data_IF_704669800075
#
_entry.id   IF_704669800075
#
_cell.length_a   1.000
_cell.length_b   1.000
_cell.length_c   1.000
_cell.angle_alpha   90.00
_cell.angle_beta   90.00
_cell.angle_gamma   90.00
#
_symmetry.space_group_name_H-M   'P 1'
#
loop_
_entity.id
_entity.type
_entity.pdbx_description
1 polymer ?
#
# COMPACT_ATOMS: atom_id res chain seq x y z
N UNK A 1 -51.99 54.65 11.65
CA UNK A 1 -52.74 53.66 13.03
C UNK A 1 -52.71 52.28 12.50
N UNK A 2 -52.03 51.04 13.31
CA UNK A 2 -52.54 49.96 14.37
C UNK A 2 -53.37 49.16 13.19
N UNK A 3 -53.03 47.79 13.20
CA UNK A 3 -52.50 47.04 13.50
C UNK A 3 -53.12 45.32 13.09
N UNK A 4 -51.91 44.29 13.08
CA UNK A 4 -52.38 43.04 13.32
C UNK A 4 -53.19 42.29 12.38
N UNK A 5 -53.43 40.84 12.05
CA UNK A 5 -52.51 39.64 12.70
C UNK A 5 -52.39 38.77 11.52
N UNK A 6 -51.28 38.21 11.42
CA UNK A 6 -51.10 36.46 11.51
C UNK A 6 -51.81 35.53 10.55
N UNK A 7 -51.03 34.67 9.42
CA UNK A 7 -51.31 33.46 9.22
C UNK A 7 -49.55 33.24 8.93
N UNK A 8 -48.82 32.74 9.77
CA UNK A 8 -47.43 31.84 9.14
C UNK A 8 -48.14 30.49 8.64
N UNK A 9 -47.79 30.05 7.91
CA UNK A 9 -47.78 28.36 7.26
C UNK A 9 -46.14 28.32 6.79
N UNK A 10 -44.92 27.88 7.16
CA UNK A 10 -44.64 26.68 7.21
C UNK A 10 -44.57 26.21 6.24
N UNK A 11 -43.25 25.68 5.35
CA UNK A 11 -42.69 24.90 4.86
C UNK A 11 -41.51 25.12 5.13
N UNK A 12 -40.51 23.72 5.21
CA UNK A 12 -39.26 23.24 6.38
C UNK A 12 -39.02 22.72 5.43
N UNK A 13 -37.44 22.91 5.49
CA UNK A 13 -36.24 22.25 4.90
C UNK A 13 -36.07 21.79 3.32
N UNK A 14 -35.08 21.90 2.41
CA UNK A 14 -33.89 21.29 2.01
C UNK A 14 -32.84 21.95 1.94
N UNK A 15 -32.20 22.08 3.25
CA UNK A 15 -30.53 22.17 3.08
C UNK A 15 -29.79 21.10 2.48
N UNK A 16 -29.68 20.91 1.33
CA UNK A 16 -28.78 20.06 0.94
C UNK A 16 -27.18 20.14 1.57
N UNK A 17 -27.19 19.28 3.29
CA UNK A 17 -25.25 19.12 3.15
C UNK A 17 -24.78 17.87 2.14
N UNK A 18 -24.31 18.43 1.31
CA UNK A 18 -23.12 18.10 0.99
C UNK A 18 -22.45 17.14 1.74
N UNK A 19 -22.69 16.36 2.82
CA UNK A 19 -21.99 15.02 3.25
C UNK A 19 -21.60 14.86 2.22
N UNK A 20 -20.19 14.92 2.06
CA UNK A 20 -18.91 14.25 1.61
C UNK A 20 -18.65 13.50 2.44
N UNK A 21 -18.61 12.20 1.61
CA UNK A 21 -18.02 11.30 3.15
C UNK A 21 -16.45 11.16 3.37
N UNK A 22 -16.67 12.10 4.33
CA UNK A 22 -15.28 11.88 5.28
C UNK A 22 -15.35 10.52 5.55
N UNK A 23 -14.97 9.30 5.17
CA UNK A 23 -14.56 8.14 5.63
C UNK A 23 -13.75 7.37 4.35
N UNK A 24 -12.88 8.06 4.44
CA UNK A 24 -11.96 7.17 3.92
C UNK A 24 -10.60 7.53 5.10
N UNK A 25 -10.39 6.59 6.02
CA UNK A 25 -9.87 6.24 7.48
C UNK A 25 -8.40 6.54 6.93
N UNK A 26 -7.85 7.77 6.89
CA UNK A 26 -6.24 7.72 7.17
C UNK A 26 -6.14 7.43 9.09
N UNK A 27 -5.18 7.51 9.45
CA UNK A 27 -5.17 6.97 10.63
C UNK A 27 -4.71 8.47 10.97
N UNK A 28 -5.58 9.29 12.44
CA UNK A 28 -5.85 10.77 12.49
C UNK A 28 -4.48 10.85 12.76
N UNK A 29 -4.31 12.23 12.78
CA UNK A 29 -2.65 12.83 12.91
C UNK A 29 -2.49 12.52 13.98
N UNK A 30 -3.09 12.30 15.38
CA UNK A 30 -2.51 12.42 16.68
C UNK A 30 -2.43 10.17 16.68
N UNK A 31 -2.80 9.84 15.82
CA UNK A 31 -2.45 8.15 15.56
C UNK A 31 -0.92 8.25 15.02
N UNK A 32 -0.88 9.19 14.18
CA UNK A 32 0.44 9.03 13.62
C UNK A 32 1.49 9.63 14.44
N UNK A 33 1.35 10.70 15.60
CA UNK A 33 2.26 11.10 16.19
C UNK A 33 2.17 9.83 17.35
N UNK A 34 1.39 9.21 17.81
CA UNK A 34 1.27 8.01 18.90
C UNK A 34 2.53 6.86 18.08
N UNK A 35 2.01 6.37 17.14
CA UNK A 35 2.98 5.36 16.29
C UNK A 35 4.16 5.99 16.36
N UNK A 36 4.40 7.41 15.81
CA UNK A 36 6.11 7.89 15.73
C UNK A 36 6.64 7.16 16.88
N UNK A 37 6.61 7.06 18.29
CA UNK A 37 7.03 7.00 19.49
C UNK A 37 7.71 5.25 19.43
N UNK A 38 9.08 5.35 20.07
CA UNK A 38 9.69 4.23 20.23
C UNK A 38 10.99 4.04 19.54
N UNK A 39 11.60 2.91 18.82
CA UNK A 39 12.94 2.57 18.43
C UNK A 39 12.90 2.77 17.09
N UNK A 40 13.48 3.17 16.36
CA UNK A 40 13.79 3.13 14.85
C UNK A 40 15.16 2.70 14.19
N UNK A 41 15.57 1.62 13.57
CA UNK A 41 16.45 1.71 12.84
C UNK A 41 16.51 1.62 11.34
N UNK A 42 17.91 2.22 10.93
CA UNK A 42 18.42 1.99 9.34
C UNK A 42 19.54 1.88 9.49
N UNK A 43 20.35 0.95 7.95
CA UNK A 43 21.50 0.98 8.05
C UNK A 43 21.57 1.57 6.94
N UNK A 44 22.96 2.22 6.78
CA UNK A 44 23.08 3.25 5.96
C UNK A 44 24.93 2.58 5.28
N UNK A 45 25.05 3.09 3.98
CA UNK A 45 26.40 2.19 3.45
C UNK A 45 26.98 3.95 3.11
N UNK A 46 28.34 3.76 4.30
CA UNK A 46 29.05 4.81 3.94
C UNK A 46 29.94 4.90 2.45
N UNK A 47 30.74 5.62 2.14
CA UNK A 47 31.68 6.25 0.74
C UNK A 47 32.16 5.26 0.84
N UNK A 48 33.11 4.70 1.46
CA UNK A 48 34.01 3.33 1.62
C UNK A 48 33.21 2.23 1.65
N UNK A 49 32.48 1.69 1.43
CA UNK A 49 31.33 0.58 1.51
C UNK A 49 31.14 0.01 2.92
N UNK A 50 31.85 0.96 4.30
CA UNK A 50 31.20 0.45 5.66
C UNK A 50 29.68 0.49 5.96
N UNK A 51 29.41 -0.50 6.35
CA UNK A 51 27.88 -0.22 6.98
C UNK A 51 27.91 0.89 8.70
N UNK A 52 26.90 1.68 8.79
CA UNK A 52 26.61 1.98 9.98
C UNK A 52 25.26 1.91 9.81
N UNK A 53 25.17 1.32 11.36
CA UNK A 53 23.72 1.37 11.76
C UNK A 53 23.50 2.25 12.62
N UNK A 54 22.00 3.22 12.03
CA UNK A 54 21.65 4.15 13.05
C UNK A 54 20.52 3.91 13.66
N UNK A 55 20.29 4.23 14.93
CA UNK A 55 19.14 3.97 15.84
C UNK A 55 18.62 5.18 16.42
N UNK A 56 17.49 5.17 16.05
CA UNK A 56 16.82 6.45 16.85
C UNK A 56 15.07 5.96 17.82
N UNK A 57 15.81 6.80 19.18
CA UNK A 57 14.46 6.55 19.89
C UNK A 57 14.00 8.03 20.25
N UNK A 58 12.51 7.49 20.00
CA UNK A 58 11.39 8.28 19.64
C UNK A 58 11.00 8.65 21.32
N UNK A 59 11.00 9.65 22.11
CA UNK A 59 9.83 9.74 23.33
C UNK A 59 9.24 11.25 22.87
N UNK A 60 8.02 11.55 23.53
CA UNK A 60 7.41 12.52 23.81
C UNK A 60 7.89 13.71 24.29
N UNK A 61 7.82 14.80 23.92
CA UNK A 61 8.33 16.00 24.94
C UNK A 61 7.58 16.50 25.96
N UNK A 62 7.68 17.78 26.38
CA UNK A 62 6.81 18.06 27.43
C UNK A 62 5.76 18.72 26.86
N UNK A 63 5.69 19.00 25.56
CA UNK A 63 4.58 20.10 25.58
C UNK A 63 3.47 19.75 24.47
N UNK A 64 3.07 19.34 23.69
CA UNK A 64 1.94 18.55 22.95
C UNK A 64 2.42 19.07 21.43
N UNK A 65 2.99 17.76 20.78
CA UNK A 65 3.21 17.83 19.35
C UNK A 65 4.62 18.37 19.75
N UNK A 66 5.65 18.01 20.61
CA UNK A 66 6.90 18.07 21.09
C UNK A 66 7.43 16.55 21.10
N UNK A 67 8.60 16.39 20.44
CA UNK A 67 9.31 14.83 21.00
C UNK A 67 10.85 15.25 20.68
N UNK A 68 11.87 13.98 21.60
CA UNK A 68 13.25 14.35 21.38
C UNK A 68 13.78 12.86 20.86
N UNK A 69 14.11 13.12 20.03
CA UNK A 69 15.23 12.10 19.31
C UNK A 69 16.04 12.10 19.88
N UNK A 70 16.44 10.54 20.12
CA UNK A 70 17.97 10.40 20.66
C UNK A 70 18.16 9.34 19.40
N UNK A 71 19.24 9.93 18.72
CA UNK A 71 19.95 9.18 17.58
C UNK A 71 21.28 8.82 18.26
N UNK A 72 21.65 7.53 17.69
CA UNK A 72 22.73 6.68 17.65
C UNK A 72 23.83 6.20 16.47
N UNK A 73 24.52 6.62 16.16
CA UNK A 73 25.42 5.76 14.93
C UNK A 73 26.35 4.46 15.55
N UNK A 74 26.12 3.58 15.55
CA UNK A 74 27.19 2.32 15.29
C UNK A 74 27.95 2.37 14.08
N UNK A 75 29.12 2.05 14.19
CA UNK A 75 30.28 1.06 12.89
C UNK A 75 29.78 -0.30 13.15
N UNK A 76 30.13 -0.61 11.83
CA UNK A 76 30.65 -2.44 11.50
C UNK A 76 30.71 -3.35 12.55
N UNK A 77 31.60 -2.87 13.77
CA UNK A 77 32.55 -3.47 14.96
C UNK A 77 31.32 -3.50 15.94
N UNK A 78 30.31 -2.62 15.87
CA UNK A 78 29.59 -2.37 17.08
C UNK A 78 29.93 -1.32 18.21
N UNK A 79 30.48 -0.60 17.23
CA UNK A 79 31.18 0.44 18.59
C UNK A 79 30.38 1.60 17.88
N UNK A 80 29.94 2.67 19.11
CA UNK A 80 29.11 3.60 19.11
C UNK A 80 29.70 5.00 18.62
N UNK A 81 29.94 5.34 17.62
CA UNK A 81 30.12 6.72 17.02
C UNK A 81 29.95 7.74 17.49
N UNK A 82 28.78 7.82 17.02
CA UNK A 82 28.12 8.96 17.78
C UNK A 82 26.95 9.10 18.07
N UNK A 83 26.72 9.86 19.53
CA UNK A 83 25.00 10.07 20.27
C UNK A 83 24.85 11.33 19.69
N UNK A 84 23.74 11.79 19.52
CA UNK A 84 22.93 13.20 20.13
C UNK A 84 21.59 13.30 20.24
N UNK A 85 20.74 14.18 20.88
CA UNK A 85 19.67 14.35 21.35
C UNK A 85 19.45 15.75 20.32
N UNK A 86 18.08 15.79 19.69
CA UNK A 86 17.58 16.49 18.60
C UNK A 86 15.81 16.66 19.23
N UNK A 87 15.55 17.84 19.54
CA UNK A 87 13.99 18.13 20.07
C UNK A 87 13.58 18.75 19.00
N UNK A 88 12.27 17.91 18.20
CA UNK A 88 11.52 18.76 17.45
C UNK A 88 10.21 19.09 17.87
N UNK A 89 9.64 20.05 17.27
CA UNK A 89 7.98 20.22 17.45
C UNK A 89 7.65 19.65 15.68
N UNK A 90 6.34 19.44 15.76
CA UNK A 90 5.94 18.47 15.00
C UNK A 90 4.03 19.54 14.34
N UNK A 91 4.21 20.23 13.35
CA UNK A 91 2.94 20.33 12.76
C UNK A 91 2.59 19.45 11.78
N UNK A 92 1.02 18.76 11.96
CA UNK A 92 0.31 18.41 10.86
C UNK A 92 0.38 19.05 9.52
N UNK A 93 0.86 18.56 7.96
CA UNK A 93 0.64 19.13 6.93
C UNK A 93 -0.65 18.72 6.23
N UNK A 94 -0.74 17.81 5.80
CA UNK A 94 -1.77 16.85 4.66
C UNK A 94 -1.93 15.29 4.61
N UNK A 95 -3.04 14.75 4.89
CA UNK A 95 -3.32 13.03 5.38
C UNK A 95 -2.10 12.83 6.26
N UNK A 96 -1.30 11.79 6.14
CA UNK A 96 -0.58 11.20 7.10
C UNK A 96 0.99 11.83 6.84
N UNK A 97 1.00 13.10 6.42
CA UNK A 97 2.21 13.62 6.41
C UNK A 97 2.49 14.89 7.53
N UNK A 98 3.60 15.05 8.33
CA UNK A 98 4.15 15.56 9.20
C UNK A 98 5.24 16.63 9.11
N UNK A 99 5.11 17.71 9.41
CA UNK A 99 6.50 18.42 9.15
C UNK A 99 7.48 18.26 10.61
N UNK A 100 8.52 17.73 11.03
CA UNK A 100 9.51 18.11 11.84
C UNK A 100 10.25 19.34 11.54
N UNK A 101 10.22 20.40 12.51
CA UNK A 101 11.32 21.23 13.08
C UNK A 101 12.20 21.02 14.10
N UNK A 102 13.29 20.98 13.96
CA UNK A 102 14.19 20.92 15.44
C UNK A 102 14.28 22.64 15.88
N UNK A 103 13.95 22.69 17.02
CA UNK A 103 14.42 23.64 18.02
C UNK A 103 15.19 23.57 18.59
N UNK A 104 16.25 22.36 19.17
CA UNK A 104 17.05 22.65 19.13
C UNK A 104 18.00 20.83 19.12
N UNK A 105 19.21 21.21 19.41
CA UNK A 105 20.14 19.91 19.62
C UNK A 105 21.12 19.86 20.84
N UNK A 106 21.74 18.75 21.20
CA UNK A 106 22.74 18.33 22.42
C UNK A 106 23.06 17.28 22.17
N UNK A 107 24.08 17.15 22.80
CA UNK A 107 25.14 15.77 22.88
C UNK A 107 23.91 14.37 23.94
N UNK A 108 24.55 13.43 23.69
CA UNK A 108 23.83 12.50 24.42
C UNK A 108 24.85 11.13 25.04
N UNK A 109 24.92 11.12 26.30
CA UNK A 109 24.26 12.29 27.58
C UNK A 109 24.68 13.37 27.30
N UNK A 110 24.07 14.55 27.74
CA UNK A 110 24.13 15.51 27.94
C UNK A 110 25.52 15.91 28.94
N UNK A 111 26.18 17.05 28.53
CA UNK A 111 27.10 17.29 29.62
C UNK A 111 26.76 17.93 30.85
N UNK A 112 27.40 18.18 31.62
CA UNK A 112 27.01 18.90 32.96
C UNK A 112 26.52 20.51 32.80
N UNK A 113 25.83 21.18 32.86
CA UNK A 113 25.44 22.41 32.37
C UNK A 113 25.14 22.17 30.65
N UNK A 114 24.90 21.71 30.17
CA UNK A 114 24.51 21.89 28.97
C UNK A 114 22.76 22.12 28.01
N UNK A 115 22.71 23.12 27.78
CA UNK A 115 21.85 23.55 27.32
C UNK A 115 21.15 22.86 25.97
N UNK A 116 20.10 23.12 25.45
CA UNK A 116 19.89 22.57 24.25
C UNK A 116 20.46 24.46 22.96
N UNK A 117 20.72 23.82 21.92
CA UNK A 117 21.20 24.86 21.04
C UNK A 117 20.77 24.72 19.75
N UNK A 118 20.08 26.37 19.52
CA UNK A 118 19.54 26.29 18.02
C UNK A 118 19.83 24.91 16.82
N UNK A 119 18.94 24.52 16.35
CA UNK A 119 19.11 23.91 14.95
C UNK A 119 17.99 23.75 14.04
N UNK A 120 18.71 24.45 12.63
CA UNK A 120 17.70 24.59 11.58
C UNK A 120 17.01 23.25 10.96
N UNK A 121 17.30 21.81 11.24
CA UNK A 121 17.09 20.81 10.62
C UNK A 121 15.56 20.89 10.47
N UNK A 122 14.73 20.43 9.60
CA UNK A 122 13.34 20.38 9.34
C UNK A 122 13.72 18.93 7.92
N UNK A 123 12.52 18.16 7.88
CA UNK A 123 12.01 17.05 7.51
C UNK A 123 10.63 16.78 7.52
N UNK A 124 9.84 16.02 6.06
CA UNK A 124 8.60 15.97 6.28
C UNK A 124 8.41 13.82 6.43
N UNK A 125 7.91 13.76 7.38
CA UNK A 125 8.12 11.94 7.98
C UNK A 125 6.69 11.93 7.69
N UNK A 126 6.14 10.41 7.33
CA UNK A 126 4.80 9.77 7.61
C UNK A 126 5.30 8.65 8.43
N UNK A 127 4.19 8.00 9.14
CA UNK A 127 4.70 6.55 9.44
C UNK A 127 3.22 5.82 9.00
N UNK A 128 3.85 4.59 8.39
CA UNK A 128 3.46 3.47 8.01
C UNK A 128 3.88 2.06 8.79
N UNK A 129 2.83 1.74 9.37
CA UNK A 129 3.03 0.76 10.48
C UNK A 129 4.40 0.10 11.16
N UNK A 130 4.92 -0.34 10.71
CA UNK A 130 6.43 -0.74 11.13
C UNK A 130 7.44 0.02 10.57
N UNK A 131 7.37 0.90 9.56
CA UNK A 131 8.28 1.46 9.44
C UNK A 131 7.75 3.37 9.08
N UNK A 132 8.83 4.36 9.01
CA UNK A 132 8.75 5.44 8.97
C UNK A 132 9.48 6.05 7.50
N UNK A 133 9.11 7.18 7.23
CA UNK A 133 9.58 7.64 5.91
C UNK A 133 9.70 8.94 6.27
N UNK A 134 11.02 9.39 5.98
CA UNK A 134 11.61 10.66 6.34
C UNK A 134 12.38 11.25 4.57
N UNK A 135 11.50 12.82 4.54
CA UNK A 135 12.36 13.39 3.25
C UNK A 135 12.94 14.86 3.71
N UNK A 136 14.64 14.65 3.95
CA UNK A 136 15.14 15.93 4.54
C UNK A 136 14.99 16.65 3.01
N UNK A 137 15.85 16.02 2.04
CA UNK A 137 16.07 17.29 0.71
C UNK A 137 15.60 15.77 -0.42
N UNK A 138 14.78 15.98 -1.28
CA UNK A 138 14.49 15.09 -2.40
C UNK A 138 15.49 14.84 -3.32
N UNK A 139 16.71 15.46 -3.67
CA UNK A 139 17.55 14.84 -3.95
C UNK A 139 18.74 14.11 -2.98
N UNK A 140 18.67 13.67 -1.78
CA UNK A 140 18.58 12.79 -1.25
C UNK A 140 17.84 11.67 -0.73
N UNK A 141 16.69 11.69 -1.41
CA UNK A 141 15.90 10.48 -1.77
C UNK A 141 15.29 10.69 -0.54
N UNK A 142 14.49 9.15 -0.30
CA UNK A 142 13.65 8.77 1.07
C UNK A 142 14.26 8.01 1.96
N UNK A 143 14.80 8.66 3.58
CA UNK A 143 15.04 7.58 4.68
C UNK A 143 14.18 6.97 5.26
N UNK A 144 14.25 5.49 4.68
CA UNK A 144 13.32 4.99 5.26
C UNK A 144 13.97 3.87 6.47
N UNK A 145 12.85 4.30 7.72
CA UNK A 145 13.66 3.80 9.15
C UNK A 145 12.67 2.40 9.23
N UNK A 146 13.26 1.55 10.40
CA UNK A 146 11.82 0.14 10.62
C UNK A 146 12.24 -0.33 11.71
N UNK A 147 10.88 -0.44 12.51
CA UNK A 147 10.86 -0.40 14.76
C UNK A 147 11.34 -1.46 14.68
N UNK A 148 12.29 -1.11 16.08
CA UNK A 148 12.86 -2.14 16.35
C UNK A 148 12.09 -2.90 17.92
N UNK A 149 12.15 -3.90 17.17
CA UNK A 149 11.27 -5.08 18.30
C UNK A 149 10.96 -5.96 18.18
N UNK A 150 10.08 -6.90 18.75
CA UNK A 150 10.55 -8.53 18.89
C UNK A 150 9.82 -8.64 17.03
N UNK A 151 10.15 -9.49 16.55
CA UNK A 151 9.49 -10.60 15.14
C UNK A 151 10.26 -9.15 13.80
N UNK A 152 9.25 -9.95 12.83
CA UNK A 152 9.60 -9.04 11.49
C UNK A 152 8.65 -7.52 11.81
N UNK A 153 9.14 -6.35 11.44
CA UNK A 153 8.81 -5.46 10.75
C UNK A 153 7.84 -5.37 9.86
N UNK A 154 5.96 -5.20 9.46
CA UNK A 154 5.08 -5.63 8.79
C UNK A 154 5.14 -4.36 7.94
N UNK A 155 4.66 -4.08 7.11
CA UNK A 155 4.04 -2.80 6.84
C UNK A 155 2.85 -2.75 6.95
N UNK A 156 1.71 -1.55 7.28
CA UNK A 156 0.38 -1.35 7.88
C UNK A 156 -0.43 -2.00 6.03
N UNK A 157 -1.15 -3.38 6.92
CA UNK A 157 -2.51 -3.42 6.47
C UNK A 157 -3.41 -3.03 5.95
N UNK A 158 -3.42 -1.56 6.05
CA UNK A 158 -4.44 -0.36 5.09
C UNK A 158 -3.65 -0.32 3.44
N UNK A 159 -2.36 -1.13 3.77
CA UNK A 159 -2.21 -0.55 2.25
C UNK A 159 -2.41 -1.51 1.14
N UNK A 160 -3.53 -2.33 1.33
CA UNK A 160 -4.28 -3.25 0.69
C UNK A 160 -5.59 -3.14 0.49
N UNK A 161 -6.20 -2.10 1.48
CA UNK A 161 -7.52 -1.52 1.43
C UNK A 161 -8.15 -1.60 0.08
N UNK A 162 -7.82 -1.32 -0.66
CA UNK A 162 -7.87 -1.47 -2.13
C UNK A 162 -8.95 -2.08 -2.94
N UNK A 163 -7.99 -3.39 -2.08
CA UNK A 163 -7.90 -4.86 -2.54
C UNK A 163 -9.09 -5.79 -1.99
N UNK A 164 -9.90 -4.85 -1.18
CA UNK A 164 -10.76 -5.38 -0.10
C UNK A 164 -12.03 -6.30 -1.14
N UNK A 165 -12.55 -5.87 -1.79
CA UNK A 165 -13.42 -6.45 -3.05
C UNK A 165 -12.90 -7.88 -3.34
N UNK A 166 -11.80 -8.06 -3.63
CA UNK A 166 -11.28 -9.11 -4.25
C UNK A 166 -10.88 -10.81 -3.13
N UNK A 167 -11.41 -9.90 -2.06
CA UNK A 167 -11.64 -11.11 -0.87
C UNK A 167 -12.83 -11.83 -1.15
N UNK A 168 -12.73 -13.31 -0.45
CA UNK A 168 -13.96 -14.33 -0.58
C UNK A 168 -13.66 -15.07 -1.95
N UNK A 169 -14.77 -15.69 -1.94
CA UNK A 169 -14.88 -16.79 -3.37
C UNK A 169 -15.64 -16.63 -4.39
N UNK A 170 -15.50 -16.70 -5.89
CA UNK A 170 -16.04 -15.78 -6.85
C UNK A 170 -15.96 -17.14 -7.53
N UNK A 171 -17.47 -17.34 -8.74
CA UNK A 171 -17.30 -18.50 -9.67
C UNK A 171 -18.21 -17.84 -10.26
N UNK A 172 -17.85 -18.25 -11.74
CA UNK A 172 -18.55 -17.80 -12.74
C UNK A 172 -18.21 -19.36 -14.29
N UNK A 173 -18.92 -19.16 -15.30
CA UNK A 173 -19.21 -19.89 -16.34
C UNK A 173 -18.14 -18.61 -17.49
N UNK A 174 -17.54 -19.49 -18.25
CA UNK A 174 -16.75 -18.53 -18.99
C UNK A 174 -16.53 -19.20 -20.52
N UNK A 175 -16.95 -18.54 -21.81
CA UNK A 175 -16.29 -19.72 -22.97
C UNK A 175 -15.29 -18.96 -23.27
N UNK A 176 -13.94 -19.61 -22.88
CA UNK A 176 -12.33 -19.45 -23.29
C UNK A 176 -12.04 -19.23 -24.63
N UNK A 177 -11.42 -18.45 -25.25
CA UNK A 177 -10.97 -18.35 -26.24
C UNK A 177 -10.26 -19.01 -26.67
N UNK A 178 -9.40 -19.57 -25.48
CA UNK A 178 -7.60 -20.01 -25.52
C UNK A 178 -7.00 -18.46 -25.11
N UNK A 179 -5.70 -18.64 -24.78
CA UNK A 179 -4.48 -17.99 -24.79
C UNK A 179 -2.84 -18.48 -25.13
N UNK A 180 -2.73 -17.67 -26.37
CA UNK A 180 -1.47 -18.66 -26.62
C UNK A 180 -0.51 -17.82 -25.37
N UNK A 181 -0.49 -16.22 -24.92
CA UNK A 181 0.34 -16.47 -23.76
C UNK A 181 0.91 -17.15 -22.22
N UNK A 182 -0.55 -18.23 -21.98
CA UNK A 182 -0.78 -19.02 -21.18
C UNK A 182 -1.03 -20.59 -21.74
N UNK A 183 -0.50 -20.73 -23.11
CA UNK A 183 -0.75 -21.70 -23.41
C UNK A 183 -1.69 -22.60 -23.12
N UNK A 184 -3.43 -21.92 -23.52
CA UNK A 184 -4.75 -21.88 -22.91
C UNK A 184 -5.05 -22.57 -24.28
N UNK A 185 -5.57 -23.74 -24.44
CA UNK A 185 -6.94 -24.14 -25.28
C UNK A 185 -8.03 -23.42 -25.75
N UNK A 186 -8.92 -23.12 -26.87
CA UNK A 186 -10.07 -22.90 -26.31
C UNK A 186 -10.83 -24.04 -25.55
N UNK A 187 -11.74 -23.32 -24.56
CA UNK A 187 -12.64 -24.15 -24.33
C UNK A 187 -14.18 -23.87 -23.33
N UNK A 188 -14.96 -24.29 -23.14
CA UNK A 188 -15.76 -23.59 -22.06
C UNK A 188 -15.48 -24.22 -20.85
N UNK A 189 -15.11 -23.18 -19.75
CA UNK A 189 -14.86 -23.23 -18.10
C UNK A 189 -15.68 -22.86 -17.38
N UNK A 190 -15.57 -23.56 -16.27
CA UNK A 190 -16.00 -23.36 -15.13
C UNK A 190 -15.08 -22.33 -14.29
N UNK A 191 -15.08 -21.51 -13.93
CA UNK A 191 -13.82 -20.44 -12.68
C UNK A 191 -14.56 -20.68 -11.68
N UNK A 192 -13.62 -20.30 -10.93
CA UNK A 192 -13.18 -20.37 -9.43
C UNK A 192 -11.96 -19.70 -8.91
N UNK A 193 -12.37 -18.42 -8.01
CA UNK A 193 -11.43 -17.75 -7.79
C UNK A 193 -11.74 -17.46 -6.40
N UNK A 194 -10.43 -17.79 -5.36
CA UNK A 194 -10.53 -17.53 -3.80
C UNK A 194 -9.35 -16.27 -3.38
N UNK A 195 -9.71 -15.46 -2.69
CA UNK A 195 -8.83 -14.61 -2.12
C UNK A 195 -9.03 -14.73 -0.75
N UNK A 196 -7.81 -14.53 0.11
CA UNK A 196 -7.80 -14.21 1.72
C UNK A 196 -6.53 -13.69 2.01
N UNK A 197 -6.63 -12.85 3.10
CA UNK A 197 -5.96 -12.23 3.78
C UNK A 197 -5.04 -13.02 4.98
N UNK A 198 -3.82 -12.37 4.71
CA UNK A 198 -2.70 -13.28 5.47
C UNK A 198 -3.38 -12.63 7.17
N UNK A 199 -2.76 -13.55 8.21
CA UNK A 199 -2.42 -13.23 9.69
C UNK A 199 -2.18 -11.76 9.78
N UNK A 200 -1.14 -11.44 8.76
CA UNK A 200 -0.34 -10.24 9.22
C UNK A 200 -1.54 -8.88 8.79
N UNK A 201 -2.42 -9.31 7.46
CA UNK A 201 -3.13 -8.57 7.43
C UNK A 201 -2.22 -7.57 5.63
N UNK A 202 -0.90 -7.96 5.86
CA UNK A 202 0.21 -7.36 5.04
C UNK A 202 0.17 -8.14 3.11
N UNK A 203 -0.65 -8.84 3.32
CA UNK A 203 -0.42 -10.15 2.28
C UNK A 203 -1.94 -10.31 1.92
N UNK A 204 -2.15 -10.78 0.72
CA UNK A 204 -3.68 -11.43 -0.47
C UNK A 204 -2.66 -12.10 -0.83
N UNK A 205 -3.26 -13.89 -0.45
CA UNK A 205 -3.29 -14.85 -1.66
C UNK A 205 -4.23 -14.96 -2.32
N UNK A 206 -4.21 -15.21 -3.93
CA UNK A 206 -5.28 -15.65 -4.72
C UNK A 206 -5.25 -17.30 -4.98
N UNK A 207 -6.03 -17.91 -5.31
CA UNK A 207 -6.22 -19.07 -6.25
C UNK A 207 -7.03 -18.47 -7.43
N UNK A 208 -6.52 -18.85 -8.36
CA UNK A 208 -7.65 -18.81 -10.02
C UNK A 208 -7.65 -20.40 -10.55
N UNK A 209 -8.50 -21.02 -10.79
CA UNK A 209 -8.76 -22.53 -11.25
C UNK A 209 -9.94 -22.51 -12.26
N UNK A 210 -9.44 -22.75 -13.38
CA UNK A 210 -10.50 -22.90 -15.06
C UNK A 210 -10.55 -24.55 -15.08
N UNK A 211 -11.62 -24.81 -14.81
CA UNK A 211 -12.11 -26.04 -15.03
C UNK A 211 -12.62 -25.97 -16.29
N UNK A 212 -12.00 -27.01 -17.66
CA UNK A 212 -13.01 -27.29 -18.97
C UNK A 212 -14.34 -27.71 -18.54
N UNK A 213 -15.68 -27.74 -19.14
CA UNK A 213 -16.84 -28.24 -18.89
C UNK A 213 -16.75 -29.56 -19.42
N UNK A 214 -16.83 -30.66 -18.42
CA UNK A 214 -16.94 -32.44 -18.92
C UNK A 214 -15.80 -32.54 -18.78
N UNK A 215 -14.32 -31.94 -17.80
CA UNK A 215 -13.46 -32.44 -17.70
C UNK A 215 -13.23 -32.77 -16.35
N UNK A 216 -12.24 -33.57 -15.33
CA UNK A 216 -11.46 -33.03 -14.80
C UNK A 216 -10.79 -32.31 -13.78
N UNK A 217 -10.39 -31.98 -12.61
CA UNK A 217 -10.25 -31.00 -11.98
C UNK A 217 -8.48 -31.04 -12.69
N UNK A 218 -7.83 -32.40 -12.76
CA UNK A 218 -6.31 -32.41 -13.35
C UNK A 218 -6.22 -31.89 -14.77
N UNK A 219 -7.10 -31.24 -15.11
CA UNK A 219 -7.53 -30.67 -16.90
C UNK A 219 -7.34 -28.91 -16.15
N UNK A 220 -7.29 -28.58 -14.90
CA UNK A 220 -7.38 -27.15 -14.88
C UNK A 220 -6.37 -26.30 -15.47
N UNK A 221 -6.47 -25.37 -15.42
CA UNK A 221 -5.35 -24.23 -15.85
C UNK A 221 -5.57 -23.22 -14.56
N UNK A 222 -4.65 -23.24 -13.69
CA UNK A 222 -4.55 -22.75 -12.00
C UNK A 222 -3.52 -21.69 -12.32
N UNK A 223 -3.85 -20.54 -11.27
CA UNK A 223 -3.01 -19.16 -11.12
C UNK A 223 -2.92 -19.27 -9.46
N UNK A 224 -1.77 -19.29 -8.89
CA UNK A 224 -1.82 -18.94 -7.58
C UNK A 224 -1.03 -17.45 -7.12
N UNK A 225 -1.20 -16.21 -6.99
CA UNK A 225 -1.14 -14.63 -6.94
C UNK A 225 -0.84 -14.78 -5.30
N UNK A 226 0.17 -13.96 -5.47
CA UNK A 226 0.29 -12.72 -3.72
C UNK A 226 0.07 -11.27 -4.44
N UNK A 227 -0.28 -10.57 -3.61
CA UNK A 227 -0.37 -9.40 -3.35
C UNK A 227 -0.05 -8.49 -2.15
N UNK A 228 0.59 -7.39 -2.47
CA UNK A 228 1.54 -7.13 -1.29
C UNK A 228 1.51 -5.61 -2.42
N UNK A 229 1.98 -4.74 -0.89
CA UNK A 229 2.09 -3.42 -1.12
C UNK A 229 3.94 -3.61 -1.34
N UNK A 230 4.44 -2.95 -2.58
CA UNK A 230 5.77 -2.73 -2.35
C UNK A 230 6.54 -1.01 -1.83
N UNK A 231 7.11 -0.90 -0.90
CA UNK A 231 7.45 0.61 -0.33
C UNK A 231 8.51 1.25 -0.67
N UNK A 232 9.42 0.30 -2.10
CA UNK A 232 9.97 0.99 -2.96
C UNK A 232 9.62 2.09 -4.06
N UNK A 233 9.00 1.29 -4.44
CA UNK A 233 7.63 1.53 -5.30
C UNK A 233 6.60 2.84 -5.15
N UNK A 234 5.93 2.50 -3.93
CA UNK A 234 5.06 2.86 -3.16
C UNK A 234 3.65 2.43 -3.99
N UNK A 235 3.42 1.41 -4.64
CA UNK A 235 2.43 0.41 -5.28
C UNK A 235 2.12 -0.68 -4.82
N UNK A 236 0.87 -0.90 -4.67
CA UNK A 236 0.57 -2.49 -4.72
C UNK A 236 0.75 -3.31 -5.76
N UNK A 237 1.69 -4.04 -5.68
CA UNK A 237 2.24 -5.29 -6.55
C UNK A 237 1.46 -6.73 -6.21
N UNK A 238 1.35 -7.47 -7.77
CA UNK A 238 0.67 -8.39 -7.85
C UNK A 238 2.38 -9.28 -8.17
N UNK A 239 2.20 -10.90 -7.71
CA UNK A 239 3.10 -11.85 -8.85
C UNK A 239 2.45 -12.94 -8.86
N UNK A 240 2.29 -13.65 -9.68
CA UNK A 240 1.76 -15.39 -9.67
C UNK A 240 2.63 -16.01 -10.60
N UNK A 241 2.19 -17.29 -10.48
CA UNK A 241 2.51 -18.57 -11.24
C UNK A 241 1.20 -18.83 -11.64
N UNK A 242 1.46 -19.92 -12.89
CA UNK A 242 0.57 -20.60 -13.61
C UNK A 242 1.18 -22.32 -13.55
N UNK A 243 -0.22 -22.88 -13.65
CA UNK A 243 0.25 -24.44 -13.89
C UNK A 243 0.73 -24.45 -15.28
N UNK A 244 1.15 -23.73 -16.30
CA UNK A 244 1.88 -23.72 -17.30
C UNK A 244 3.31 -23.21 -17.39
N UNK A 245 3.49 -22.70 -16.30
CA UNK A 245 4.86 -22.40 -15.95
C UNK A 245 4.99 -21.03 -15.91
N UNK A 246 4.05 -19.98 -16.55
CA UNK A 246 4.23 -18.71 -17.18
C UNK A 246 4.59 -17.83 -15.25
N UNK A 247 5.19 -17.39 -15.09
CA UNK A 247 5.59 -16.23 -13.99
C UNK A 247 4.79 -14.70 -14.37
N UNK A 248 4.06 -14.19 -13.83
CA UNK A 248 3.91 -12.64 -14.30
C UNK A 248 4.09 -12.03 -12.70
N UNK A 249 4.39 -10.46 -13.07
CA UNK A 249 4.46 -9.36 -12.35
C UNK A 249 3.48 -8.85 -12.52
N UNK A 250 2.95 -7.75 -11.75
CA UNK A 250 1.40 -6.72 -11.74
C UNK A 250 1.73 -6.01 -11.07
N UNK A 251 0.98 -4.76 -11.49
CA UNK A 251 1.59 -3.76 -10.43
C UNK A 251 -0.26 -2.80 -10.53
N UNK A 252 -0.49 -2.20 -9.61
CA UNK A 252 -1.88 -1.86 -9.11
C UNK A 252 -1.72 -0.10 -9.69
N UNK A 253 -2.15 0.16 -11.02
CA UNK A 253 -2.12 1.83 -11.55
C UNK A 253 -2.58 2.84 -11.24
N UNK A 254 -3.94 2.47 -11.31
CA UNK A 254 -5.12 2.98 -10.17
C UNK A 254 -6.29 2.05 -9.90
N UNK A 255 -6.42 3.12 -9.44
CA UNK A 255 -8.12 2.12 -8.47
C UNK A 255 -9.03 3.65 -8.19
N UNK A 256 -10.27 3.11 -8.85
CA UNK A 256 -11.38 4.20 -8.06
C UNK A 256 -12.65 3.21 -8.52
N UNK A 257 -13.51 3.86 -7.56
CA UNK A 257 -15.02 3.58 -7.58
C UNK A 257 -15.39 1.83 -8.01
N UNK A 258 -14.49 1.34 -7.08
CA UNK A 258 -14.15 -0.28 -6.57
C UNK A 258 -13.57 -0.80 -8.40
N UNK A 259 -12.98 0.06 -8.63
CA UNK A 259 -12.27 -0.38 -9.97
C UNK A 259 -10.46 -0.71 -10.20
N UNK A 260 -10.01 -1.77 -10.58
CA UNK A 260 -8.73 -1.99 -10.02
C UNK A 260 -7.97 -1.81 -11.93
N UNK A 261 -7.17 -0.95 -12.39
CA UNK A 261 -6.84 -1.29 -13.13
C UNK A 261 -4.96 -1.72 -13.02
N UNK A 262 -4.81 -2.42 -13.48
CA UNK A 262 -3.69 -3.36 -13.60
C UNK A 262 -2.87 -3.03 -14.78
N UNK A 263 -1.52 -2.54 -14.85
CA UNK A 263 -0.27 -3.40 -15.75
C UNK A 263 0.23 -4.71 -15.05
N UNK A 264 0.59 -5.76 -15.98
CA UNK A 264 1.46 -6.76 -15.59
C UNK A 264 1.95 -7.49 -17.04
N UNK A 265 3.42 -7.90 -16.77
CA UNK A 265 4.15 -8.52 -17.98
C UNK A 265 4.45 -9.61 -17.51
N UNK A 266 5.36 -10.69 -17.95
CA UNK A 266 5.67 -11.79 -17.70
C UNK A 266 6.18 -12.76 -19.26
N UNK A 267 7.21 -13.62 -18.93
CA UNK A 267 7.96 -14.37 -19.87
C UNK A 267 6.82 -15.88 -19.71
N UNK A 268 6.39 -15.76 -20.96
CA UNK A 268 5.58 -17.03 -21.27
C UNK A 268 6.37 -17.62 -22.80
N UNK A 269 5.73 -19.22 -22.70
CA UNK A 269 6.36 -19.84 -24.04
C UNK A 269 6.37 -19.83 -25.09
N UNK A 270 5.54 -18.61 -25.53
CA UNK A 270 5.70 -17.71 -26.44
C UNK A 270 6.18 -16.27 -26.64
N UNK A 271 6.91 -15.87 -25.79
CA UNK A 271 7.74 -14.83 -25.95
C UNK A 271 7.68 -13.62 -24.15
N UNK A 272 7.96 -12.48 -24.36
CA UNK A 272 7.53 -11.41 -23.52
C UNK A 272 6.10 -11.44 -23.70
N UNK A 273 5.07 -11.10 -22.94
CA UNK A 273 4.00 -10.34 -22.87
C UNK A 273 3.86 -9.27 -22.04
N UNK A 274 2.56 -8.41 -22.25
CA UNK A 274 2.61 -7.22 -21.47
C UNK A 274 0.93 -7.13 -21.38
N UNK A 275 0.12 -7.10 -20.68
CA UNK A 275 -1.60 -6.89 -20.56
C UNK A 275 -1.51 -5.60 -19.57
N UNK A 276 -2.20 -4.67 -19.82
CA UNK A 276 -3.65 -3.53 -19.16
C UNK A 276 -5.05 -4.60 -18.98
N UNK A 277 -5.06 -4.63 -17.34
CA UNK A 277 -6.37 -5.70 -17.15
C UNK A 277 -6.95 -4.71 -16.10
N UNK A 278 -8.87 -4.58 -16.31
CA UNK A 278 -9.22 -3.97 -15.22
C UNK A 278 -10.18 -5.07 -14.98
N UNK A 279 -9.90 -4.75 -13.09
CA UNK A 279 -10.91 -5.80 -11.90
C UNK A 279 -11.79 -5.03 -12.08
N UNK A 280 -13.04 -5.05 -11.98
CA UNK A 280 -14.29 -4.11 -11.98
C UNK A 280 -15.08 -5.12 -10.72
N UNK A 281 -15.71 -4.20 -9.33
CA UNK A 281 -16.03 -4.75 -8.93
C UNK A 281 -17.52 -3.70 -8.45
N UNK A 282 -17.67 -3.20 -9.82
CA UNK A 282 -18.59 -1.80 -9.08
C UNK A 282 -20.14 -2.48 -8.86
N UNK A 283 -20.62 -3.28 -9.79
CA UNK A 283 -21.51 -4.12 -9.42
C UNK A 283 -21.53 -5.17 -8.21
N UNK A 284 -22.23 -4.81 -6.86
CA UNK A 284 -22.29 -5.62 -5.86
C UNK A 284 -22.26 -7.27 -6.12
N UNK A 285 -21.04 -8.16 -5.05
CA UNK A 285 -20.88 -9.42 -5.51
C UNK A 285 -20.20 -9.82 -6.80
N UNK A 286 -19.77 -9.01 -7.47
CA UNK A 286 -19.84 -9.44 -8.80
C UNK A 286 -18.05 -9.34 -8.89
N UNK A 287 -17.08 -10.40 -9.44
CA UNK A 287 -15.74 -9.80 -10.22
C UNK A 287 -15.95 -9.95 -11.58
N UNK A 288 -15.61 -8.73 -12.66
CA UNK A 288 -15.64 -8.73 -13.59
C UNK A 288 -14.17 -8.12 -14.20
N UNK A 289 -13.48 -9.19 -14.89
CA UNK A 289 -12.51 -9.35 -15.47
C UNK A 289 -11.98 -8.87 -16.86
N UNK A 290 -11.61 -8.29 -17.10
CA UNK A 290 -11.12 -7.85 -18.38
C UNK A 290 -9.69 -7.35 -19.05
N UNK A 291 -9.84 -7.83 -20.07
CA UNK A 291 -8.26 -7.65 -20.61
C UNK A 291 -8.68 -6.42 -21.46
N UNK A 292 -7.60 -5.44 -21.28
CA UNK A 292 -8.22 -3.76 -22.59
C UNK A 292 -7.08 -4.13 -23.58
N UNK A 293 -5.79 -4.73 -23.11
CA UNK A 293 -4.48 -4.79 -24.25
C UNK A 293 -3.85 -5.33 -23.74
N UNK A 294 -3.12 -6.29 -24.86
CA UNK A 294 -2.30 -7.28 -24.69
C UNK A 294 -0.78 -7.43 -25.96
N UNK A 295 0.06 -7.69 -25.54
CA UNK A 295 1.40 -7.54 -26.44
C UNK A 295 1.89 -8.87 -26.00
N UNK A 296 1.96 -9.62 -27.36
CA UNK A 296 2.93 -11.29 -27.38
C UNK A 296 3.74 -11.08 -28.12
N UNK A 297 5.07 -10.85 -27.29
CA UNK A 297 6.49 -10.97 -28.36
C UNK A 297 6.73 -9.93 -29.36
N UNK A 298 6.01 -8.45 -28.21
CA UNK A 298 6.90 -7.32 -29.26
C UNK A 298 5.35 -7.22 -29.99
N UNK A 299 4.55 -8.22 -30.44
CA UNK A 299 2.94 -7.97 -31.39
C UNK A 299 1.58 -7.25 -30.70
N UNK A 300 0.99 -6.74 -30.66
CA UNK A 300 -0.21 -5.93 -30.47
C UNK A 300 -1.41 -7.33 -31.13
N UNK A 301 -2.10 -7.71 -30.24
CA UNK A 301 -2.62 -8.87 -30.03
C UNK A 301 -4.31 -8.13 -29.51
N UNK A 302 -4.66 -8.56 -31.10
CA UNK A 302 -6.53 -8.09 -30.48
C UNK A 302 -7.16 -8.75 -29.52
N UNK A 303 -7.84 -8.06 -28.56
CA UNK A 303 -8.42 -8.44 -27.41
C UNK A 303 -9.71 -7.98 -27.44
N UNK A 304 -9.94 -9.48 -28.49
CA UNK A 304 -11.48 -9.72 -28.72
C UNK A 304 -12.05 -10.86 -27.75
N UNK A 305 -11.39 -10.76 -26.65
CA UNK A 305 -12.05 -11.72 -25.16
C UNK A 305 -13.08 -11.14 -24.51
N UNK A 306 -14.59 -11.88 -24.44
CA UNK A 306 -15.34 -11.19 -23.92
C UNK A 306 -14.98 -10.89 -22.44
N UNK A 307 -15.35 -10.32 -21.82
CA UNK A 307 -15.47 -10.17 -20.31
C UNK A 307 -15.35 -11.55 -19.32
N UNK A 308 -14.56 -11.52 -18.34
CA UNK A 308 -14.82 -12.85 -17.51
C UNK A 308 -15.57 -12.17 -16.27
N UNK A 309 -17.29 -12.51 -16.08
CA UNK A 309 -17.65 -12.16 -14.96
C UNK A 309 -17.89 -13.40 -13.95
N UNK A 310 -17.51 -13.18 -12.94
CA UNK A 310 -17.80 -14.30 -11.87
C UNK A 310 -18.46 -13.67 -10.99
N UNK A 311 -19.33 -14.26 -9.99
CA UNK A 311 -20.13 -14.06 -8.80
C UNK A 311 -19.88 -14.36 -7.62
N UNK A 312 -20.19 -13.53 -6.88
CA UNK A 312 -19.32 -14.16 -5.25
C UNK A 312 -20.24 -15.83 -4.97
N UNK A 313 -19.46 -16.44 -4.26
CA UNK A 313 -20.14 -17.35 -3.17
C UNK A 313 -20.65 -16.95 -1.97
N UNK A 314 -21.52 -17.20 -1.82
CA UNK A 314 -22.49 -17.46 -0.43
C UNK A 314 -21.61 -18.18 0.52
#
# INVERSE_FOLDING_TARGET
MRSRRIHQTLLTILGLFLVAPQGLFAAGIEEQLERYLGRWTRDRIGIGGEVETWIKTVVAGAEQHEFIETNQVTGANGKTMRQWQVKFRVDPVAGKYMRFQAEGIRSNPPKEGEQWRPNSLQYLLQVDGNFIYEVHDFAYGVFRWQRLGPGAATIDPQRLHALRELLGTFRGDYANAGSEAYGIAPADVTITSSAQLSATGSLITQSWTSVPKGNSPEKAFEAHVVYSYDPSSGRIIKQYQTSTGVSVKGTLILWQNRKLLWERSGDTPRGPMYELCLYDFSAAGTFKHVILKRTLNGKVVDVNEDPIVLRRVK
#
